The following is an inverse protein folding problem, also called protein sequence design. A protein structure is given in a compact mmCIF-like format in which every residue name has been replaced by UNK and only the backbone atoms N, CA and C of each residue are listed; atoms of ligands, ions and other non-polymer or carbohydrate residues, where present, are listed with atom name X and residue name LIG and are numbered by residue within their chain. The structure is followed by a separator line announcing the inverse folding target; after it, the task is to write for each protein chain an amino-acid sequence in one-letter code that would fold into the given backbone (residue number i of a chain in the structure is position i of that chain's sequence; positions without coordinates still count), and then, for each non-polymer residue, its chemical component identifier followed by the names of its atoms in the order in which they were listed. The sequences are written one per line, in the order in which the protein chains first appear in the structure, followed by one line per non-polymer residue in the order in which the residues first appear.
data_IF_226864392270
#
_entry.id   IF_226864392270
#
_cell.length_a   1.000
_cell.length_b   1.000
_cell.length_c   1.000
_cell.angle_alpha   90.00
_cell.angle_beta   90.00
_cell.angle_gamma   90.00
#
_symmetry.space_group_name_H-M   'P 1'
#
loop_
_entity.id
_entity.type
_entity.pdbx_description
1 polymer ?
#
# COMPACT_ATOMS: atom_id res chain seq x y z
N UNK A 1 -42.33 -23.06 21.91
CA UNK A 1 -42.48 -23.26 20.94
C UNK A 1 -41.19 -22.68 19.86
N UNK A 2 -40.42 -23.10 19.21
CA UNK A 2 -39.25 -22.23 18.85
C UNK A 2 -39.28 -22.68 16.98
N UNK A 3 -40.13 -21.45 16.87
CA UNK A 3 -40.63 -21.82 14.74
C UNK A 3 -39.72 -21.90 14.35
N UNK A 4 -39.44 -23.21 13.45
CA UNK A 4 -38.16 -23.34 12.40
C UNK A 4 -37.90 -22.25 12.06
N UNK A 5 -36.40 -22.29 12.29
CA UNK A 5 -35.77 -21.30 11.66
C UNK A 5 -35.11 -21.70 9.93
N UNK A 6 -35.95 -21.12 9.26
CA UNK A 6 -34.98 -22.11 7.89
C UNK A 6 -33.95 -21.29 7.47
N UNK A 7 -32.75 -22.32 7.79
CA UNK A 7 -31.78 -21.98 7.38
C UNK A 7 -31.37 -21.38 5.85
N UNK A 8 -31.04 -20.64 6.14
CA UNK A 8 -30.29 -19.36 5.02
C UNK A 8 -29.25 -20.74 3.90
N UNK A 9 -30.29 -20.77 2.89
CA UNK A 9 -29.29 -21.45 1.82
C UNK A 9 -28.73 -20.73 0.55
N UNK A 10 -26.98 -21.00 0.71
CA UNK A 10 -26.55 -20.71 -0.25
C UNK A 10 -26.37 -21.64 -1.57
N UNK A 11 -26.59 -20.64 -2.47
CA UNK A 11 -26.04 -20.90 -3.54
C UNK A 11 -24.25 -20.57 -4.39
N UNK A 12 -23.20 -21.28 -4.42
CA UNK A 12 -21.88 -21.28 -4.26
C UNK A 12 -21.31 -20.95 -6.19
N UNK A 13 -21.52 -19.56 -6.56
CA UNK A 13 -21.29 -19.45 -7.76
C UNK A 13 -20.19 -19.41 -8.46
N UNK A 14 -18.74 -19.30 -6.64
CA UNK A 14 -17.59 -19.18 -7.31
C UNK A 14 -16.89 -20.22 -7.03
N UNK A 15 -17.16 -21.02 -6.54
CA UNK A 15 -15.84 -21.96 -5.84
C UNK A 15 -15.36 -21.79 -4.52
N UNK A 16 -16.37 -20.78 -3.74
CA UNK A 16 -15.66 -20.03 -2.79
C UNK A 16 -15.66 -21.37 -1.56
N UNK A 17 -14.71 -21.47 -0.46
CA UNK A 17 -14.51 -22.36 0.51
C UNK A 17 -15.13 -21.62 1.78
N UNK A 18 -15.94 -22.53 2.45
CA UNK A 18 -16.35 -21.88 3.69
C UNK A 18 -17.26 -22.48 4.55
N UNK A 19 -17.41 -22.34 5.67
CA UNK A 19 -18.37 -23.20 6.32
C UNK A 19 -19.54 -22.18 6.39
N UNK A 20 -20.82 -23.31 5.69
CA UNK A 20 -22.04 -22.38 5.55
C UNK A 20 -22.83 -22.04 6.52
N UNK A 21 -22.34 -23.07 7.79
CA UNK A 21 -23.32 -22.65 9.22
C UNK A 21 -22.74 -21.08 9.44
N UNK A 22 -21.71 -21.53 9.59
CA UNK A 22 -20.76 -19.74 10.13
C UNK A 22 -21.40 -18.57 9.36
N UNK A 23 -21.47 -18.64 8.06
CA UNK A 23 -22.13 -18.16 7.04
C UNK A 23 -23.10 -17.50 7.24
N UNK A 24 -24.17 -18.82 7.16
CA UNK A 24 -25.51 -18.43 7.91
C UNK A 24 -25.81 -17.42 9.06
N UNK A 25 -24.86 -17.76 10.21
CA UNK A 25 -24.83 -17.21 11.44
C UNK A 25 -24.55 -15.52 11.48
N UNK A 26 -23.26 -15.73 10.24
CA UNK A 26 -22.79 -14.04 10.16
C UNK A 26 -23.59 -13.24 9.35
N UNK A 27 -24.44 -13.61 8.38
CA UNK A 27 -25.39 -13.20 7.84
C UNK A 27 -26.62 -12.54 8.34
N UNK A 28 -26.82 -13.34 9.24
CA UNK A 28 -28.33 -13.47 10.22
C UNK A 28 -27.55 -12.62 11.05
N UNK A 29 -26.56 -12.52 11.93
CA UNK A 29 -25.97 -11.29 12.97
C UNK A 29 -25.87 -10.08 12.44
N UNK A 30 -25.50 -9.87 11.39
CA UNK A 30 -25.31 -8.41 10.59
C UNK A 30 -26.32 -7.85 9.76
N UNK A 31 -27.17 -8.88 9.30
CA UNK A 31 -29.03 -8.54 9.08
C UNK A 31 -30.01 -8.03 10.01
N UNK A 32 -29.65 -8.20 11.35
CA UNK A 32 -30.44 -8.32 12.59
C UNK A 32 -31.88 -8.79 12.23
N UNK A 33 -32.32 -9.15 11.42
CA UNK A 33 -33.26 -9.69 10.71
C UNK A 33 -33.70 -11.02 9.59
N UNK A 34 -34.30 -12.08 10.10
CA UNK A 34 -34.56 -13.07 9.43
C UNK A 34 -34.38 -13.03 8.39
N UNK A 35 -33.35 -13.80 7.48
CA UNK A 35 -33.30 -13.72 6.08
C UNK A 35 -34.04 -15.20 5.44
N UNK A 36 -34.83 -15.02 4.83
CA UNK A 36 -35.81 -16.44 4.26
C UNK A 36 -35.90 -16.77 3.05
N UNK A 37 -34.55 -16.05 2.79
CA UNK A 37 -34.30 -16.24 0.84
C UNK A 37 -32.87 -16.81 0.43
N UNK A 38 -33.04 -17.78 -0.60
CA UNK A 38 -31.79 -18.28 -1.26
C UNK A 38 -30.93 -16.88 -1.41
N UNK A 39 -29.80 -17.25 -0.74
CA UNK A 39 -28.18 -16.56 -1.30
C UNK A 39 -27.05 -16.85 -2.22
N UNK A 40 -26.56 -16.18 -3.36
CA UNK A 40 -25.36 -16.26 -4.14
C UNK A 40 -24.10 -15.73 -3.51
N UNK A 41 -23.44 -17.01 -3.40
CA UNK A 41 -21.67 -16.57 -3.06
C UNK A 41 -21.16 -16.46 -4.59
N UNK A 42 -20.88 -14.90 -5.20
CA UNK A 42 -20.42 -14.97 -6.32
C UNK A 42 -19.25 -13.82 -5.94
N UNK A 43 -18.26 -13.66 -7.36
CA UNK A 43 -17.21 -12.91 -6.89
C UNK A 43 -17.61 -11.60 -7.07
N UNK A 44 -17.57 -11.16 -6.27
CA UNK A 44 -17.02 -9.15 -6.29
C UNK A 44 -15.78 -8.77 -6.44
N UNK A 45 -15.22 -7.83 -7.24
CA UNK A 45 -13.62 -7.97 -7.80
C UNK A 45 -12.84 -9.19 -7.83
N UNK A 46 -11.94 -9.56 -6.62
CA UNK A 46 -11.13 -10.47 -6.31
C UNK A 46 -11.57 -11.49 -5.38
N UNK A 47 -12.88 -11.24 -4.87
CA UNK A 47 -13.03 -11.85 -3.30
C UNK A 47 -14.73 -12.08 -3.61
N UNK A 48 -15.17 -13.41 -3.01
CA UNK A 48 -16.05 -14.00 -2.78
C UNK A 48 -17.27 -13.15 -1.99
N UNK A 49 -18.39 -12.46 -2.04
CA UNK A 49 -19.16 -11.93 -1.82
C UNK A 49 -21.21 -12.52 -1.66
N UNK A 50 -21.77 -11.67 -0.82
CA UNK A 50 -23.05 -11.91 -0.52
C UNK A 50 -23.88 -10.52 -0.75
N UNK A 51 -24.74 -10.40 -1.51
CA UNK A 51 -25.74 -9.40 -1.60
C UNK A 51 -26.46 -9.24 -0.43
N UNK A 52 -26.47 -8.34 0.67
CA UNK A 52 -27.38 -8.05 1.67
C UNK A 52 -27.81 -6.28 1.93
N UNK A 53 -29.45 -6.38 1.61
CA UNK A 53 -29.66 -5.45 1.79
C UNK A 53 -29.32 -4.30 0.08
N UNK A 54 -29.03 -4.35 -0.46
CA UNK A 54 -28.38 -3.80 -1.82
C UNK A 54 -26.88 -3.58 -1.67
N UNK A 55 -25.97 -4.22 -0.23
CA UNK A 55 -25.33 -4.17 -0.19
C UNK A 55 -24.34 -4.88 -0.69
N UNK A 56 -23.13 -5.16 -1.02
CA UNK A 56 -21.91 -6.39 -1.78
C UNK A 56 -21.26 -6.59 -0.68
N UNK A 57 -21.31 -7.65 -0.01
CA UNK A 57 -20.13 -7.51 1.06
C UNK A 57 -19.23 -9.09 0.92
N UNK A 58 -17.53 -8.31 1.21
CA UNK A 58 -17.45 -10.18 1.26
C UNK A 58 -17.35 -11.06 2.32
N UNK A 59 -17.38 -11.71 2.11
CA UNK A 59 -17.61 -13.13 2.66
C UNK A 59 -16.33 -13.45 3.68
N UNK A 60 -15.52 -13.25 3.29
CA UNK A 60 -14.15 -12.64 4.63
C UNK A 60 -14.05 -11.75 5.33
N UNK A 61 -14.52 -10.84 5.37
CA UNK A 61 -14.65 -9.58 5.87
C UNK A 61 -16.18 -9.88 6.66
N UNK A 62 -17.17 -10.15 6.24
CA UNK A 62 -18.41 -10.78 6.68
C UNK A 62 -18.13 -11.88 8.18
N UNK A 63 -17.68 -13.07 8.07
CA UNK A 63 -16.94 -14.14 8.85
C UNK A 63 -16.28 -12.82 9.93
N UNK A 64 -15.25 -12.71 10.17
CA UNK A 64 -14.39 -12.19 10.39
C UNK A 64 -14.77 -10.61 11.50
N UNK A 65 -16.09 -10.11 11.29
CA UNK A 65 -16.63 -9.06 11.94
C UNK A 65 -17.58 -10.14 12.79
N UNK A 66 -17.80 -11.24 12.52
CA UNK A 66 -18.93 -12.05 13.10
C UNK A 66 -18.12 -12.86 14.28
N UNK A 67 -16.90 -13.34 13.62
CA UNK A 67 -16.38 -14.00 15.00
C UNK A 67 -15.47 -12.46 16.10
N UNK A 68 -15.70 -11.80 15.40
CA UNK A 68 -15.08 -10.64 16.68
C UNK A 68 -16.53 -10.38 17.60
N UNK A 69 -17.38 -9.88 17.08
CA UNK A 69 -18.84 -9.92 17.84
C UNK A 69 -19.31 -7.79 16.96
N UNK A 70 -18.23 -7.26 15.88
CA UNK A 70 -18.02 -5.92 16.08
C UNK A 70 -17.36 -5.77 14.60
N UNK A 71 -17.49 -4.03 13.97
CA UNK A 71 -17.16 -3.86 12.88
C UNK A 71 -15.27 -4.02 13.13
N UNK A 72 -14.65 -4.44 11.95
CA UNK A 72 -13.60 -4.56 11.86
C UNK A 72 -12.96 -2.27 11.78
N UNK A 73 -12.15 -1.86 12.19
CA UNK A 73 -11.81 -0.59 12.26
C UNK A 73 -10.66 -0.76 10.53
N UNK A 74 -10.58 0.17 10.21
CA UNK A 74 -10.25 0.79 9.17
C UNK A 74 -8.76 0.31 8.64
N UNK A 75 -8.02 0.46 10.55
CA UNK A 75 -7.00 0.07 10.79
C UNK A 75 -6.17 -1.43 10.60
N UNK A 76 -6.92 -2.48 10.14
CA UNK A 76 -7.33 -3.76 10.21
C UNK A 76 -7.86 -4.21 9.03
N UNK A 77 -6.56 -5.12 8.34
CA UNK A 77 -7.27 -6.05 6.67
C UNK A 77 -7.31 -7.36 7.13
N UNK A 78 -8.24 -8.11 6.75
CA UNK A 78 -8.47 -9.95 6.88
C UNK A 78 -7.48 -10.26 5.84
N UNK A 79 -6.66 -11.06 5.66
CA UNK A 79 -5.83 -11.36 5.57
C UNK A 79 -5.86 -13.33 5.30
N UNK A 80 -5.52 -13.65 4.06
CA UNK A 80 -5.60 -15.22 3.93
C UNK A 80 -4.25 -15.95 3.90
N UNK A 81 -3.72 -16.74 4.87
CA UNK A 81 -2.63 -17.07 5.23
C UNK A 81 -2.37 -17.97 3.71
N UNK A 82 -2.78 -18.94 3.35
CA UNK A 82 -2.44 -19.71 2.02
C UNK A 82 -2.41 -18.62 0.54
N UNK A 83 -2.79 -17.36 1.07
CA UNK A 83 -2.78 -16.68 -0.12
C UNK A 83 -3.87 -17.00 -1.04
N UNK A 84 -4.88 -17.84 -1.27
CA UNK A 84 -5.95 -17.91 -1.69
C UNK A 84 -7.12 -17.39 -1.03
N UNK A 85 -7.82 -16.56 -1.75
CA UNK A 85 -8.72 -15.11 -1.56
C UNK A 85 -9.96 -16.18 -1.59
N UNK A 86 -10.21 -17.05 -1.95
CA UNK A 86 -11.45 -17.83 -2.01
C UNK A 86 -11.36 -19.19 -0.87
N UNK A 87 -10.41 -19.16 -0.02
CA UNK A 87 -10.72 -19.90 1.29
C UNK A 87 -10.71 -19.09 2.31
N UNK A 88 -12.15 -18.61 2.58
CA UNK A 88 -12.69 -18.24 3.56
C UNK A 88 -13.24 -18.64 5.11
N UNK A 89 -12.22 -20.11 5.75
CA UNK A 89 -12.23 -20.78 6.75
C UNK A 89 -11.67 -19.73 7.90
N UNK A 90 -12.19 -20.31 8.69
CA UNK A 90 -11.68 -19.39 10.11
C UNK A 90 -10.69 -19.78 10.50
N UNK A 91 -9.35 -20.91 10.04
CA UNK A 91 -8.37 -21.19 10.24
C UNK A 91 -6.80 -20.57 9.08
N UNK A 92 -7.68 -20.20 8.16
CA UNK A 92 -7.16 -19.43 7.18
C UNK A 92 -7.53 -17.92 7.21
N UNK A 93 -8.43 -17.45 8.23
CA UNK A 93 -8.38 -15.58 8.18
C UNK A 93 -7.76 -15.31 9.44
N UNK A 94 -6.88 -14.24 9.21
CA UNK A 94 -6.03 -13.22 10.32
C UNK A 94 -6.36 -11.82 10.17
N UNK A 95 -6.67 -11.36 11.01
CA UNK A 95 -6.40 -9.82 11.12
C UNK A 95 -4.95 -9.04 11.18
N UNK A 96 -4.72 -8.63 10.25
CA UNK A 96 -3.50 -7.88 10.11
C UNK A 96 -3.43 -6.39 10.08
N UNK A 97 -2.83 -5.72 11.05
CA UNK A 97 -2.64 -4.35 10.78
C UNK A 97 -2.46 -3.17 9.55
N UNK A 98 -2.87 -2.94 8.96
CA UNK A 98 -3.03 -1.75 7.52
C UNK A 98 -1.38 -1.89 7.03
N UNK A 99 -0.47 -1.29 8.47
CA UNK A 99 0.67 -1.19 8.24
C UNK A 99 1.60 -2.23 7.75
N UNK A 100 1.18 -3.43 8.47
CA UNK A 100 2.16 -4.54 8.10
C UNK A 100 1.49 -5.39 7.37
N UNK A 101 0.37 -5.37 6.44
CA UNK A 101 -0.59 -5.84 5.16
C UNK A 101 0.51 -5.78 4.26
N UNK A 102 1.14 -4.62 4.16
CA UNK A 102 2.06 -4.48 2.81
C UNK A 102 3.20 -5.37 2.61
N UNK A 103 3.47 -5.61 4.07
CA UNK A 103 4.71 -5.91 4.12
C UNK A 103 4.86 -7.62 4.05
N UNK A 104 3.73 -8.32 4.35
CA UNK A 104 3.13 -9.48 4.44
C UNK A 104 3.50 -10.19 2.97
N UNK A 105 2.55 -9.29 2.13
CA UNK A 105 2.77 -9.59 1.02
C UNK A 105 4.05 -9.11 0.10
N UNK A 106 4.75 -8.48 0.27
CA UNK A 106 6.33 -8.23 0.01
C UNK A 106 7.80 -9.29 0.73
N UNK A 107 7.31 -10.23 1.89
CA UNK A 107 8.03 -11.05 2.86
C UNK A 107 9.12 -11.85 1.58
N UNK A 108 10.06 -11.53 1.39
CA UNK A 108 10.85 -12.32 0.53
C UNK A 108 10.84 -12.42 -1.00
N UNK A 109 9.82 -11.27 -1.61
CA UNK A 109 10.19 -10.95 -2.86
C UNK A 109 11.28 -10.02 -2.83
N UNK A 110 12.24 -10.37 -3.71
CA UNK A 110 13.78 -9.39 -4.12
C UNK A 110 13.00 -8.89 -5.28
N UNK A 111 12.61 -7.75 -5.46
CA UNK A 111 12.26 -6.78 -7.00
C UNK A 111 13.98 -7.55 -8.05
N UNK A 112 13.58 -7.26 -9.21
CA UNK A 112 14.53 -7.75 -10.21
C UNK A 112 15.63 -6.22 -10.47
N UNK A 113 16.46 -6.99 -10.92
CA UNK A 113 17.60 -5.81 -11.12
C UNK A 113 17.69 -4.23 -12.00
N UNK A 114 16.38 -5.45 -12.87
CA UNK A 114 16.05 -4.44 -13.88
C UNK A 114 14.92 -3.24 -13.59
N UNK A 115 14.12 -3.81 -12.67
CA UNK A 115 13.03 -3.10 -11.55
C UNK A 115 13.24 -2.14 -11.12
N UNK A 116 14.42 -2.60 -10.06
CA UNK A 116 15.11 -2.01 -9.41
C UNK A 116 15.97 -0.28 -10.01
N UNK A 117 16.22 -0.70 -11.14
CA UNK A 117 16.85 0.56 -12.65
C UNK A 117 15.90 1.37 -12.64
N UNK A 118 14.85 0.90 -13.16
CA UNK A 118 13.59 1.55 -13.87
C UNK A 118 12.96 2.80 -12.35
N UNK A 119 12.82 1.82 -11.28
CA UNK A 119 12.67 2.75 -10.63
C UNK A 119 13.89 3.94 -9.73
N UNK A 120 15.08 3.59 -9.80
CA UNK A 120 16.33 4.45 -9.76
C UNK A 120 16.45 5.66 -10.90
N UNK A 121 15.79 5.46 -11.93
CA UNK A 121 15.66 6.36 -13.18
C UNK A 121 15.05 6.99 -12.86
N UNK A 122 13.32 6.52 -12.76
CA UNK A 122 12.14 7.51 -12.69
C UNK A 122 12.94 8.16 -11.15
N UNK A 123 13.18 7.92 -10.09
CA UNK A 123 13.26 8.85 -8.51
C UNK A 123 14.46 9.86 -9.35
N UNK A 124 15.61 9.82 -10.20
CA UNK A 124 16.46 10.07 -10.40
C UNK A 124 16.12 11.64 -11.73
N UNK A 125 14.87 11.09 -12.05
CA UNK A 125 14.12 12.48 -13.12
C UNK A 125 13.38 12.85 -12.18
N UNK A 126 12.42 12.46 -11.14
CA UNK A 126 11.17 13.28 -10.49
C UNK A 126 12.22 14.25 -9.20
N UNK A 127 13.66 13.63 -9.23
CA UNK A 127 14.52 14.74 -8.34
C UNK A 127 14.98 16.20 -9.11
N UNK A 128 15.49 15.51 -10.61
CA UNK A 128 15.89 16.90 -10.94
C UNK A 128 13.97 17.89 -10.76
N UNK A 129 13.22 17.51 -11.20
CA UNK A 129 12.21 18.23 -11.45
C UNK A 129 11.76 18.60 -10.07
N UNK A 130 11.52 17.95 -9.07
CA UNK A 130 11.36 18.91 -7.62
C UNK A 130 12.17 19.98 -7.38
N UNK A 131 13.53 19.89 -7.55
CA UNK A 131 13.88 21.08 -6.91
C UNK A 131 13.76 22.63 -8.35
N UNK A 132 13.68 21.46 -9.23
CA UNK A 132 13.64 23.07 -10.43
C UNK A 132 12.39 23.88 -10.21
N UNK A 133 11.61 23.08 -9.64
CA UNK A 133 10.32 24.01 -8.84
C UNK A 133 10.31 24.87 -7.88
N UNK A 134 11.06 24.04 -6.98
CA UNK A 134 10.83 24.73 -5.46
C UNK A 134 11.85 26.01 -5.62
N UNK A 135 12.94 26.03 -6.28
CA UNK A 135 13.05 27.66 -6.29
C UNK A 135 14.03 27.67 -8.05
N UNK A 136 13.51 28.05 -8.72
CA UNK A 136 14.42 28.02 -9.88
C UNK A 136 15.57 29.08 -10.71
N UNK A 137 15.32 29.98 -9.30
CA UNK A 137 16.09 31.17 -9.31
C UNK A 137 17.79 30.38 -9.06
N UNK A 138 17.61 29.30 -8.07
CA UNK A 138 19.12 28.68 -7.48
C UNK A 138 19.47 27.79 -8.72
N UNK A 139 20.43 27.99 -9.09
CA UNK A 139 21.06 26.90 -10.41
C UNK A 139 21.87 26.27 -9.65
N UNK A 140 22.50 25.25 -10.30
CA UNK A 140 23.65 24.40 -9.91
C UNK A 140 25.21 24.70 -9.68
N UNK A 141 24.96 25.84 -10.80
CA UNK A 141 26.30 26.59 -11.03
C UNK A 141 26.87 27.28 -9.37
N UNK A 142 25.52 28.23 -9.02
CA UNK A 142 25.70 29.16 -7.72
C UNK A 142 25.57 27.98 -6.75
N UNK A 143 25.25 26.97 -6.59
CA UNK A 143 25.75 25.94 -5.47
C UNK A 143 27.12 25.59 -5.67
N UNK A 144 27.28 25.61 -6.60
CA UNK A 144 29.04 25.19 -7.06
C UNK A 144 29.69 26.11 -6.40
N UNK A 145 29.84 27.81 -7.08
CA UNK A 145 30.37 28.89 -6.75
C UNK A 145 30.43 29.08 -5.15
N UNK A 146 29.33 28.99 -4.23
CA UNK A 146 29.23 28.56 -2.97
C UNK A 146 30.50 28.19 -2.24
N UNK A 147 30.14 26.98 -3.06
CA UNK A 147 30.97 25.68 -2.00
C UNK A 147 32.58 26.11 -2.60
N UNK A 148 33.24 26.24 -3.41
CA UNK A 148 34.78 26.72 -3.93
C UNK A 148 34.70 27.98 -2.81
N UNK A 149 34.14 28.82 -3.24
CA UNK A 149 34.43 29.98 -1.85
C UNK A 149 34.58 29.54 -0.23
N UNK A 150 34.43 28.22 0.10
CA UNK A 150 34.25 28.00 1.48
C UNK A 150 33.65 27.41 2.47
N UNK A 151 32.20 27.75 1.59
CA UNK A 151 30.96 27.52 2.44
C UNK A 151 30.63 25.86 2.63
N UNK A 152 30.51 25.85 3.87
CA UNK A 152 30.07 24.19 3.83
C UNK A 152 28.39 24.33 3.48
N UNK A 153 27.70 22.84 3.22
CA UNK A 153 26.87 23.10 2.49
C UNK A 153 25.48 23.14 3.64
N UNK A 154 25.97 22.93 5.10
CA UNK A 154 24.74 23.55 5.95
C UNK A 154 24.83 24.72 5.97
N UNK A 155 25.64 25.35 5.84
CA UNK A 155 25.94 27.48 5.79
C UNK A 155 25.18 27.60 4.40
N UNK A 156 25.23 27.00 3.29
CA UNK A 156 24.41 27.34 1.84
C UNK A 156 23.09 26.61 1.98
N UNK A 157 23.01 25.73 2.66
CA UNK A 157 21.30 25.39 3.15
C UNK A 157 20.39 26.51 3.65
N UNK A 158 21.42 26.72 4.77
CA UNK A 158 20.49 27.77 5.87
C UNK A 158 20.40 29.44 4.66
N UNK A 159 21.47 29.76 4.07
CA UNK A 159 21.37 30.98 3.23
C UNK A 159 20.48 30.56 1.89
N UNK A 160 20.16 29.71 1.56
CA UNK A 160 19.74 29.92 0.43
C UNK A 160 17.61 29.51 1.04
N UNK A 161 17.67 29.18 1.86
CA UNK A 161 16.56 28.09 2.81
C UNK A 161 15.99 26.96 2.10
N UNK A 162 16.84 26.13 1.43
CA UNK A 162 16.98 25.16 0.88
C UNK A 162 16.96 24.15 1.96
N UNK A 163 16.50 22.91 1.48
CA UNK A 163 16.65 21.33 2.62
C UNK A 163 18.59 20.70 1.86
N UNK A 164 19.11 21.03 3.17
CA UNK A 164 20.52 20.33 2.60
C UNK A 164 20.55 19.23 1.62
N UNK A 165 19.76 17.98 1.36
CA UNK A 165 19.95 17.34 0.15
C UNK A 165 19.89 17.81 -1.12
N UNK A 166 18.85 18.60 -0.96
CA UNK A 166 18.56 19.67 -2.08
C UNK A 166 19.85 20.52 -3.08
N UNK A 167 20.30 20.88 -1.63
CA UNK A 167 21.76 21.85 -2.08
C UNK A 167 23.20 21.04 -2.38
N UNK A 168 22.83 19.80 -1.98
CA UNK A 168 24.05 18.43 -2.05
C UNK A 168 23.79 18.03 -3.53
N UNK A 169 22.77 17.90 -3.93
CA UNK A 169 22.16 17.18 -5.18
C UNK A 169 22.37 18.50 -6.55
N UNK A 170 22.22 19.82 -5.74
CA UNK A 170 22.36 20.55 -7.13
C UNK A 170 23.69 20.97 -7.41
N UNK A 171 24.98 20.64 -6.38
CA UNK A 171 26.29 20.54 -6.66
C UNK A 171 26.72 19.16 -7.32
N UNK A 172 26.58 18.43 -6.93
CA UNK A 172 26.71 16.67 -7.49
C UNK A 172 26.25 16.93 -8.77
N UNK A 173 25.16 17.47 -9.19
CA UNK A 173 24.50 17.34 -10.87
C UNK A 173 25.52 18.70 -11.39
N UNK A 174 26.04 19.93 -11.05
CA UNK A 174 26.73 20.31 -11.57
C UNK A 174 28.64 20.15 -11.97
N UNK A 175 28.31 18.94 -11.16
CA UNK A 175 29.95 18.36 -11.42
C UNK A 175 29.88 17.53 -12.07
N UNK A 176 29.02 16.42 -12.47
CA UNK A 176 28.55 16.33 -13.31
C UNK A 176 28.56 16.17 -14.70
N UNK A 177 27.83 17.25 -14.89
CA UNK A 177 27.29 17.88 -16.31
C UNK A 177 29.05 18.87 -16.94
N UNK A 178 29.93 19.07 -15.54
CA UNK A 178 31.19 19.80 -15.63
C UNK A 178 32.21 19.12 -15.47
N UNK A 179 32.35 17.87 -16.21
CA UNK A 179 33.29 16.75 -15.10
C UNK A 179 34.99 16.87 -15.15
N UNK A 180 35.19 18.18 -16.34
CA UNK A 180 36.53 18.91 -16.22
C UNK A 180 37.12 19.62 -14.78
N UNK A 181 36.04 19.77 -14.51
CA UNK A 181 36.55 20.46 -13.12
C UNK A 181 36.45 19.96 -11.79
N UNK A 182 36.67 17.99 -11.80
CA UNK A 182 37.60 17.66 -11.32
C UNK A 182 39.01 16.83 -11.64
N UNK A 183 39.12 17.28 -12.67
CA UNK A 183 40.51 17.21 -13.46
C UNK A 183 41.57 18.27 -12.96
N UNK A 184 41.32 19.40 -12.35
CA UNK A 184 42.15 20.90 -12.03
C UNK A 184 42.62 20.51 -10.36
N UNK A 185 42.02 19.37 -9.85
CA UNK A 185 42.72 19.53 -8.42
C UNK A 185 44.16 19.11 -8.24
N UNK A 186 44.78 18.61 -8.96
CA UNK A 186 46.32 18.58 -8.62
C UNK A 186 47.47 19.21 -9.35
N UNK A 187 47.31 20.21 -8.78
CA UNK A 187 48.69 21.26 -9.23
C UNK A 187 48.84 22.20 -8.19
N UNK A 188 49.78 21.85 -6.87
CA UNK A 188 50.25 22.51 -6.37
C UNK A 188 50.47 22.14 -4.57
#
# INVERSE_FOLDING_TARGET
MIKNQKDVIFENCCGAIYDESELAKAVLWYSAKPIYSRKKVFLYGRYPAVSLYNEKIHIHRLLAMFWLGGKISDDFHVHHIDGNKLNATRENLVLVPSETHLSYHNAGKTLSVEHRRKIGDRNRERRGTRYKQRKPNITPQMVYGMRISGMSFNKISKMLELDWGCVKQRYEDFIHDNPELLEGGEEE
#
